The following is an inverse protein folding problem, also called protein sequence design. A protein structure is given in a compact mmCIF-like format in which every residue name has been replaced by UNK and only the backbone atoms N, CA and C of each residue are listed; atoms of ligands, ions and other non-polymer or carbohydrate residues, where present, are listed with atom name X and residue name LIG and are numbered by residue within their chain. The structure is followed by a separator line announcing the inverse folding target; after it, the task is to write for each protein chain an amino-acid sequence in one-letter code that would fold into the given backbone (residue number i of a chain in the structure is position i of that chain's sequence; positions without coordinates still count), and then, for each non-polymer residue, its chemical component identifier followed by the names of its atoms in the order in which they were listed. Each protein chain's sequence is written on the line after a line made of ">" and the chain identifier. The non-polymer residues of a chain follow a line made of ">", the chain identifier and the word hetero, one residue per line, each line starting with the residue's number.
data_IF_230673263779
#
_entry.id   IF_230673263779
#
_cell.length_a   1.000
_cell.length_b   1.000
_cell.length_c   1.000
_cell.angle_alpha   90.00
_cell.angle_beta   90.00
_cell.angle_gamma   90.00
#
_symmetry.space_group_name_H-M   'P 1'
#
loop_
_entity.id
_entity.type
_entity.pdbx_description
1 polymer ?
#
# COMPACT_ATOMS: atom_id res chain seq x y z
N UNK A 1 -12.76 13.21 -13.76
CA UNK A 1 -13.16 13.29 -11.78
C UNK A 1 -11.49 13.38 -11.62
N UNK A 2 -10.77 14.23 -10.51
CA UNK A 2 -9.88 14.14 -9.45
C UNK A 2 -10.29 12.89 -8.59
N UNK A 3 -9.63 11.90 -8.92
CA UNK A 3 -9.36 11.06 -7.42
C UNK A 3 -9.23 11.23 -6.34
N UNK A 4 -9.95 11.18 -5.80
CA UNK A 4 -9.79 11.83 -4.13
C UNK A 4 -9.75 10.30 -3.36
N UNK A 5 -8.47 10.33 -2.99
CA UNK A 5 -8.10 9.06 -2.16
C UNK A 5 -8.28 9.21 -0.68
N UNK A 6 -8.68 8.44 0.19
CA UNK A 6 -9.42 8.47 1.29
C UNK A 6 -7.95 7.87 2.20
N UNK A 7 -7.65 8.52 3.44
CA UNK A 7 -6.45 8.11 3.80
C UNK A 7 -6.76 8.51 5.58
N UNK A 8 -6.29 7.59 6.55
CA UNK A 8 -6.00 7.61 7.93
C UNK A 8 -4.56 7.20 8.46
N UNK A 9 -4.43 7.76 9.10
CA UNK A 9 -3.06 7.47 10.07
C UNK A 9 -3.44 7.15 11.49
N UNK A 10 -3.17 5.84 12.05
CA UNK A 10 -3.93 5.91 13.27
C UNK A 10 -2.39 5.42 14.12
N UNK A 11 -1.60 6.46 15.18
CA UNK A 11 -0.50 6.65 15.59
C UNK A 11 -0.69 5.60 16.69
N UNK A 12 -1.98 5.27 17.50
CA UNK A 12 -2.06 3.96 18.33
C UNK A 12 -1.92 3.14 18.41
N UNK A 13 -2.45 2.42 17.05
CA UNK A 13 -1.90 1.24 16.34
C UNK A 13 -0.88 1.32 15.32
N UNK A 14 -0.20 2.14 15.73
CA UNK A 14 0.64 2.83 14.48
C UNK A 14 0.27 1.76 12.55
N UNK A 15 -0.75 2.25 12.09
CA UNK A 15 -1.39 1.94 11.17
C UNK A 15 -1.87 3.24 9.86
N UNK A 16 -1.11 2.80 8.86
CA UNK A 16 -1.47 3.45 7.42
C UNK A 16 -2.73 2.97 7.07
N UNK A 17 -3.80 3.63 6.76
CA UNK A 17 -4.83 3.09 5.69
C UNK A 17 -5.08 4.22 4.83
N UNK A 18 -4.95 3.33 3.27
CA UNK A 18 -5.47 4.56 2.74
C UNK A 18 -6.24 3.81 1.05
N UNK A 19 -7.50 4.35 1.31
CA UNK A 19 -8.16 4.01 0.17
C UNK A 19 -8.71 4.62 -1.33
N UNK A 20 -8.62 3.62 -1.90
CA UNK A 20 -9.19 4.27 -3.47
C UNK A 20 -10.37 3.31 -3.89
N UNK A 21 -11.26 2.85 -2.88
CA UNK A 21 -12.49 2.82 -3.11
C UNK A 21 -13.45 3.65 -3.76
N UNK A 22 -14.37 3.35 -4.82
CA UNK A 22 -15.08 3.91 -5.10
C UNK A 22 -16.80 3.61 -4.77
N UNK A 23 -17.68 4.88 -4.57
CA UNK A 23 -18.87 4.34 -3.26
C UNK A 23 -19.70 3.37 -4.36
N UNK A 24 -19.84 2.59 -5.62
CA UNK A 24 -20.13 1.48 -5.70
C UNK A 24 -19.23 0.10 -5.93
N UNK A 25 -17.76 0.33 -5.13
CA UNK A 25 -16.79 -0.69 -5.21
C UNK A 25 -17.41 -1.70 -4.43
N UNK A 26 -17.76 -3.14 -4.37
CA UNK A 26 -18.04 -4.15 -3.82
C UNK A 26 -16.74 -4.71 -3.13
N UNK A 27 -15.76 -4.88 -1.50
CA UNK A 27 -14.61 -5.55 -1.41
C UNK A 27 -15.65 -7.21 -1.42
N UNK A 28 -14.96 -7.80 -2.37
CA UNK A 28 -14.84 -9.11 -2.56
C UNK A 28 -14.10 -10.00 -1.16
N UNK A 29 -12.86 -9.45 -1.07
CA UNK A 29 -11.96 -10.12 -0.18
C UNK A 29 -10.63 -9.41 0.21
N UNK A 30 -9.70 -9.48 1.08
CA UNK A 30 -8.91 -9.32 1.85
C UNK A 30 -7.51 -10.11 1.74
N UNK A 31 -6.30 -9.69 1.13
CA UNK A 31 -5.38 -10.85 1.25
C UNK A 31 -4.11 -9.74 2.41
N UNK A 32 -3.57 -10.37 3.07
CA UNK A 32 -2.46 -10.38 3.95
C UNK A 32 -1.25 -10.72 3.67
N UNK A 33 -0.19 -9.79 3.33
CA UNK A 33 1.12 -9.94 3.25
C UNK A 33 2.05 -9.44 3.85
N UNK A 34 2.87 -9.81 4.90
CA UNK A 34 3.58 -9.51 5.92
C UNK A 34 2.87 -8.34 6.96
N UNK A 35 3.07 -7.15 7.00
CA UNK A 35 2.66 -5.84 7.83
C UNK A 35 1.44 -5.56 6.75
N UNK A 36 1.32 -5.81 5.36
CA UNK A 36 0.58 -5.18 4.76
C UNK A 36 -0.95 -5.68 4.33
N UNK A 37 -2.25 -5.50 4.39
CA UNK A 37 -3.37 -5.97 3.89
C UNK A 37 -4.05 -5.37 2.68
N UNK A 38 -4.45 -6.17 1.78
CA UNK A 38 -4.92 -5.40 0.59
C UNK A 38 -6.30 -5.87 0.70
N UNK A 39 -7.47 -4.78 -0.06
CA UNK A 39 -8.63 -5.08 0.09
C UNK A 39 -8.98 -5.56 -1.69
N UNK A 40 -9.35 -6.27 -2.03
CA UNK A 40 -9.81 -6.89 -3.65
C UNK A 40 -11.30 -6.47 -3.84
N UNK A 41 -11.72 -5.98 -4.78
CA UNK A 41 -13.11 -5.88 -5.56
C UNK A 41 -13.43 -6.80 -5.92
N UNK A 42 -14.44 -7.65 -6.77
CA UNK A 42 -15.22 -8.46 -7.90
C UNK A 42 -14.26 -8.33 -8.81
N UNK A 43 -13.93 -7.03 -9.77
CA UNK A 43 -13.23 -7.42 -10.54
C UNK A 43 -11.16 -6.93 -10.62
N UNK A 44 -10.95 -7.84 -9.03
CA UNK A 44 -9.48 -8.48 -8.92
C UNK A 44 -8.92 -6.79 -8.86
N UNK A 45 -9.22 -5.80 -8.69
CA UNK A 45 -8.59 -4.46 -8.41
C UNK A 45 -8.46 -4.52 -6.64
N UNK A 46 -7.75 -3.84 -6.27
CA UNK A 46 -6.97 -3.67 -5.09
C UNK A 46 -7.65 -1.87 -4.87
N UNK A 47 -8.53 -1.89 -3.66
CA UNK A 47 -9.00 -0.69 -3.07
C UNK A 47 -8.69 0.17 -2.09
N UNK A 48 -8.09 -0.99 -1.20
CA UNK A 48 -7.66 -0.29 -0.37
C UNK A 48 -6.37 -1.39 0.46
N UNK A 49 -5.56 0.02 0.99
CA UNK A 49 -4.33 -0.96 1.51
C UNK A 49 -3.81 -0.53 3.14
N UNK A 50 -3.72 -1.51 3.75
CA UNK A 50 -3.50 -0.86 5.44
C UNK A 50 -1.97 -1.16 5.28
N UNK A 51 -1.21 -0.48 6.12
CA UNK A 51 0.07 -0.98 6.22
C UNK A 51 0.86 -0.73 7.88
N UNK A 52 0.38 -1.81 8.10
CA UNK A 52 0.73 -1.79 9.57
C UNK A 52 2.41 -1.54 9.91
N UNK A 53 2.67 -1.01 11.58
CA UNK A 53 3.62 -0.88 11.40
C UNK A 53 4.59 0.12 10.78
N UNK A 54 3.78 1.23 10.55
CA UNK A 54 4.11 2.11 9.18
C UNK A 54 5.52 3.25 9.66
N UNK A 55 5.76 3.03 10.69
CA UNK A 55 6.41 4.20 11.00
C UNK A 55 7.97 3.68 10.93
N UNK A 56 7.96 2.15 11.32
CA UNK A 56 8.91 1.13 11.57
C UNK A 56 9.71 1.15 9.77
N UNK A 57 8.31 1.02 9.46
CA UNK A 57 8.56 0.11 7.86
C UNK A 57 9.11 1.93 7.12
N UNK A 58 8.80 2.82 7.55
CA UNK A 58 9.29 4.43 7.25
C UNK A 58 10.94 4.53 7.27
N UNK A 59 11.31 3.86 8.73
CA UNK A 59 12.61 4.10 9.35
C UNK A 59 13.04 3.25 8.94
N UNK A 60 12.83 1.70 8.49
CA UNK A 60 13.82 0.99 7.89
C UNK A 60 14.26 1.06 6.49
N UNK A 61 14.17 2.44 5.90
CA UNK A 61 14.10 2.78 4.98
C UNK A 61 14.37 4.31 5.06
N UNK A 62 15.10 4.69 5.90
CA UNK A 62 15.94 5.72 6.98
C UNK A 62 15.04 7.07 6.69
N UNK A 63 13.50 6.83 6.38
CA UNK A 63 12.45 7.78 6.06
C UNK A 63 12.19 8.28 8.12
N UNK A 64 12.31 9.48 7.88
CA UNK A 64 11.52 9.94 8.47
C UNK A 64 9.86 9.58 9.16
N UNK A 65 9.05 9.01 9.96
CA UNK A 65 8.39 7.97 10.66
C UNK A 65 6.84 9.42 10.70
N UNK A 66 8.00 10.67 11.16
CA UNK A 66 7.03 11.64 11.40
C UNK A 66 6.10 12.51 10.64
N UNK A 67 6.85 12.04 9.59
CA UNK A 67 6.05 12.31 7.87
C UNK A 67 4.03 11.94 8.18
N UNK A 68 3.98 11.38 9.05
CA UNK A 68 2.92 9.94 9.15
C UNK A 68 1.59 11.36 9.90
N UNK A 69 2.01 11.81 11.31
CA UNK A 69 1.33 12.35 11.54
C UNK A 69 1.35 13.70 10.88
N UNK A 70 1.68 14.16 10.30
CA UNK A 70 1.92 15.21 9.45
C UNK A 70 0.96 15.34 7.95
N UNK A 71 0.70 14.08 7.30
CA UNK A 71 -0.03 13.75 6.34
C UNK A 71 -1.45 14.63 5.98
N UNK A 72 -0.95 15.43 4.72
CA UNK A 72 -2.10 16.12 4.16
C UNK A 72 -2.45 15.24 2.96
N UNK A 73 -1.73 14.32 2.77
CA UNK A 73 -2.25 13.51 1.44
C UNK A 73 -1.70 12.24 1.32
N UNK A 74 -2.69 11.02 1.18
CA UNK A 74 -2.11 9.99 0.98
C UNK A 74 -2.51 8.84 0.15
N UNK A 75 -1.98 8.37 -1.32
CA UNK A 75 -1.99 7.74 -2.09
C UNK A 75 -1.18 6.94 -2.69
N UNK A 76 -1.80 5.43 -2.95
CA UNK A 76 -1.12 4.27 -3.66
C UNK A 76 -1.34 4.16 -5.17
N UNK A 77 -0.21 3.40 -5.58
CA UNK A 77 -0.18 2.98 -7.25
C UNK A 77 0.66 1.26 -6.96
N UNK A 78 -0.36 0.85 -7.81
CA UNK A 78 -0.10 -0.71 -8.13
C UNK A 78 0.26 -0.59 -9.30
N UNK A 79 1.53 -1.38 -9.57
CA UNK A 79 2.48 -1.64 -10.98
C UNK A 79 2.93 -3.12 -10.78
N UNK A 80 2.03 -3.45 -11.96
CA UNK A 80 2.78 -5.10 -12.52
C UNK A 80 3.40 -5.12 -12.69
N UNK A 81 5.07 -5.72 -12.30
CA UNK A 81 6.24 -6.39 -12.60
C UNK A 81 6.35 -7.48 -13.35
N UNK A 82 7.45 -7.96 -13.92
CA UNK A 82 7.79 -9.81 -14.45
C UNK A 82 7.67 -10.39 -13.50
N UNK A 83 7.98 -10.74 -11.90
CA UNK A 83 8.28 -11.40 -11.42
C UNK A 83 7.36 -10.52 -9.88
N UNK A 84 6.44 -9.92 -9.80
CA UNK A 84 5.36 -9.42 -9.11
C UNK A 84 4.87 -8.22 -9.15
N UNK A 85 4.61 -7.76 -7.95
CA UNK A 85 4.30 -6.15 -8.08
C UNK A 85 5.09 -5.18 -7.13
N UNK A 86 4.72 -3.66 -7.65
CA UNK A 86 5.47 -2.68 -6.82
C UNK A 86 4.34 -1.64 -6.02
N UNK A 87 4.33 -1.46 -4.99
CA UNK A 87 3.46 -0.49 -4.93
C UNK A 87 4.34 0.37 -4.24
N UNK A 88 3.81 2.00 -4.86
CA UNK A 88 4.51 2.95 -4.23
C UNK A 88 3.08 3.98 -3.65
N UNK A 89 3.89 3.90 -2.40
CA UNK A 89 2.66 4.85 -1.39
C UNK A 89 3.57 6.01 -1.43
N UNK A 90 2.66 7.08 -2.11
CA UNK A 90 3.08 8.34 -2.31
C UNK A 90 2.60 9.46 -1.12
N UNK A 91 3.21 9.89 0.06
CA UNK A 91 2.77 9.93 1.11
C UNK A 91 3.22 11.83 1.14
N UNK A 92 2.37 12.79 1.32
CA UNK A 92 2.56 14.44 1.19
C UNK A 92 2.52 14.90 2.45
N UNK A 93 2.48 15.46 2.75
CA UNK A 93 2.93 16.19 4.40
C UNK A 93 3.44 18.01 3.93
N UNK A 94 2.48 19.17 3.38
CA UNK A 94 2.85 20.36 3.22
C UNK A 94 3.12 20.07 1.97
N UNK A 95 4.78 20.48 2.19
CA UNK A 95 5.62 20.59 0.64
C UNK A 95 6.37 19.66 0.21
N UNK A 96 6.11 18.67 1.67
CA UNK A 96 6.96 17.74 1.28
C UNK A 96 6.27 16.13 1.02
N UNK A 97 6.99 15.71 -0.22
CA UNK A 97 6.57 14.57 -1.14
C UNK A 97 7.17 13.18 -1.00
N UNK A 98 7.09 12.18 -0.42
CA UNK A 98 7.44 10.82 -0.05
C UNK A 98 6.99 9.95 -1.12
N UNK A 99 7.84 9.33 -1.80
CA UNK A 99 7.79 8.11 -3.02
C UNK A 99 8.04 6.94 -1.95
N UNK A 100 7.55 6.08 -1.62
CA UNK A 100 7.96 5.09 -1.00
C UNK A 100 7.59 3.44 -1.75
N UNK A 101 8.58 2.52 -2.40
CA UNK A 101 8.12 1.11 -2.88
C UNK A 101 8.01 0.44 -1.91
N UNK A 102 7.06 -0.25 -1.91
CA UNK A 102 6.93 -2.09 -1.25
C UNK A 102 7.20 -3.22 -2.62
N UNK A 103 7.82 -3.57 -2.58
CA UNK A 103 8.42 -4.88 -3.48
C UNK A 103 7.19 -6.11 -3.15
N UNK A 104 6.18 -6.57 -3.98
CA UNK A 104 5.64 -8.21 -3.75
C UNK A 104 6.39 -8.70 -4.64
N UNK A 105 7.46 -9.61 -4.29
CA UNK A 105 8.09 -10.60 -5.13
C UNK A 105 6.84 -11.99 -5.20
N UNK A 106 6.12 -12.05 -6.60
CA UNK A 106 5.84 -13.80 -6.72
C UNK A 106 6.87 -14.58 -7.20
N UNK A 107 7.23 -15.32 -6.77
CA UNK A 107 8.22 -16.73 -7.13
C UNK A 107 7.89 -17.62 -8.17
N UNK A 108 7.92 -16.81 -9.68
CA UNK A 108 7.60 -17.70 -11.09
C UNK A 108 7.94 -18.93 -10.62
N UNK A 109 6.77 -20.03 -10.70
CA UNK A 109 6.38 -21.45 -11.28
C UNK A 109 8.37 -22.19 -11.14
N UNK A 110 8.85 -22.87 -9.83
CA UNK A 110 9.73 -23.48 -9.61
C UNK A 110 8.97 -24.69 -10.41
N UNK A 111 9.04 -25.20 -11.47
CA UNK A 111 8.87 -25.80 -12.27
C UNK A 111 9.31 -27.09 -11.78
N UNK A 112 9.42 -27.90 -10.76
CA UNK A 112 9.98 -29.57 -10.45
C UNK A 112 10.46 -30.05 -11.99
N UNK A 113 11.96 -29.92 -11.97
CA UNK A 113 12.87 -30.67 -12.70
C UNK A 113 12.69 -31.81 -12.68
N UNK A 114 11.86 -32.84 -12.52
CA UNK A 114 11.54 -34.11 -12.46
C UNK A 114 12.33 -34.52 -13.69
N UNK A 115 13.88 -35.07 -13.71
CA UNK A 115 14.41 -35.88 -14.56
C UNK A 115 14.73 -37.15 -14.07
#
# INVERSE_FOLDING_TARGET
>A
MKKTSVFIYDELSDRLFISNKKENDEIYGSVRLLSLTLDFTTDMRVVNIELREASRFLESLNINSNILNNLSDAEFIIQQQQDGYLIYFILKAGAQVERIPYNIITEKNLSIISA
#
